data_IF_404333932209
#
_entry.id   IF_404333932209
#
_cell.length_a   1.000
_cell.length_b   1.000
_cell.length_c   1.000
_cell.angle_alpha   90.00
_cell.angle_beta   90.00
_cell.angle_gamma   90.00
#
_symmetry.space_group_name_H-M   'P 1'
#
loop_
_entity.id
_entity.type
_entity.pdbx_description
1 polymer ?
#
# COMPACT_ATOMS: atom_id res chain seq x y z
N UNK A 1 17.25 -23.98 2.36
CA UNK A 1 16.49 -22.97 1.28
C UNK A 1 15.75 -23.66 0.28
N UNK A 2 14.73 -22.96 0.06
CA UNK A 2 13.81 -23.62 -0.51
C UNK A 2 13.32 -22.50 -1.89
N UNK A 3 13.05 -22.73 -2.65
CA UNK A 3 13.13 -21.38 -3.86
C UNK A 3 11.32 -22.16 -4.20
N UNK A 4 10.64 -21.30 -4.25
CA UNK A 4 9.17 -20.76 -4.35
C UNK A 4 8.72 -20.66 -6.11
N UNK A 5 8.62 -22.11 -6.97
CA UNK A 5 8.47 -21.80 -8.56
C UNK A 5 7.14 -22.06 -8.55
N UNK A 6 6.79 -20.93 -9.92
CA UNK A 6 5.72 -21.86 -10.45
C UNK A 6 5.69 -22.17 -11.98
N UNK A 7 4.95 -23.03 -12.53
CA UNK A 7 5.32 -22.92 -14.09
C UNK A 7 4.48 -21.54 -14.76
N UNK A 8 5.29 -21.41 -16.25
CA UNK A 8 4.73 -20.11 -16.87
C UNK A 8 2.78 -20.51 -17.04
N UNK A 9 2.63 -21.40 -17.10
CA UNK A 9 1.15 -21.58 -17.35
C UNK A 9 0.43 -21.13 -16.11
N UNK A 10 0.74 -21.62 -14.76
CA UNK A 10 0.43 -21.28 -13.56
C UNK A 10 0.45 -19.90 -13.24
N UNK A 11 1.71 -19.23 -13.48
CA UNK A 11 1.50 -17.68 -13.56
C UNK A 11 0.53 -16.65 -14.56
N UNK A 12 0.93 -17.71 -15.67
CA UNK A 12 -0.39 -16.98 -16.63
C UNK A 12 -1.79 -16.76 -16.44
N UNK A 13 -2.01 -17.73 -15.62
CA UNK A 13 -3.31 -18.44 -15.49
C UNK A 13 -3.45 -17.38 -13.80
N UNK A 14 -3.22 -17.14 -13.77
CA UNK A 14 -3.10 -16.26 -12.20
C UNK A 14 -2.92 -15.07 -12.39
N UNK A 15 -1.90 -14.75 -13.14
CA UNK A 15 -2.08 -12.98 -13.76
C UNK A 15 -3.11 -12.45 -14.94
N UNK A 16 -3.44 -13.10 -15.61
CA UNK A 16 -4.10 -12.85 -17.02
C UNK A 16 -5.40 -13.01 -16.83
N UNK A 17 -5.92 -14.29 -15.93
CA UNK A 17 -6.85 -15.49 -15.91
C UNK A 17 -7.34 -16.06 -17.11
N UNK A 18 -7.98 -17.01 -17.05
CA UNK A 18 -8.80 -17.50 -18.25
C UNK A 18 -10.13 -17.48 -18.84
N UNK A 19 -10.85 -16.54 -18.27
CA UNK A 19 -11.72 -15.93 -18.28
C UNK A 19 -11.28 -14.60 -19.53
N UNK A 20 -12.39 -15.15 -20.50
CA UNK A 20 -11.97 -14.30 -21.98
C UNK A 20 -12.49 -13.23 -21.84
N UNK A 21 -12.69 -12.40 -21.07
CA UNK A 21 -13.53 -10.62 -20.79
C UNK A 21 -12.06 -10.33 -20.45
N UNK A 22 -11.28 -10.82 -19.27
CA UNK A 22 -9.78 -10.30 -18.78
C UNK A 22 -8.54 -10.53 -19.86
N UNK A 23 -8.65 -11.89 -20.40
CA UNK A 23 -7.84 -11.78 -21.62
C UNK A 23 -8.06 -11.24 -22.41
N UNK A 24 -9.40 -10.21 -23.24
CA UNK A 24 -9.42 -9.60 -23.92
C UNK A 24 -8.72 -7.93 -23.20
N UNK A 25 -8.92 -7.76 -21.66
CA UNK A 25 -8.51 -6.39 -21.46
C UNK A 25 -7.18 -6.63 -21.61
N UNK A 26 -6.17 -7.60 -21.34
CA UNK A 26 -4.68 -7.89 -21.24
C UNK A 26 -4.22 -7.63 -22.26
N UNK A 27 -4.90 -8.01 -23.93
CA UNK A 27 -4.59 -8.07 -25.00
C UNK A 27 -4.73 -6.95 -25.42
N UNK A 28 -5.73 -5.81 -25.19
CA UNK A 28 -5.87 -4.44 -25.46
C UNK A 28 -5.11 -3.32 -24.14
N UNK A 29 -3.90 -3.70 -23.17
CA UNK A 29 -3.02 -3.27 -23.15
C UNK A 29 -1.68 -2.69 -23.91
N UNK A 30 -1.37 -1.69 -23.76
CA UNK A 30 -0.03 -1.08 -24.84
C UNK A 30 1.05 -1.86 -24.88
N UNK A 31 2.03 -1.81 -25.61
CA UNK A 31 3.08 -3.21 -26.16
C UNK A 31 4.21 -3.02 -25.02
N UNK A 32 4.48 -1.52 -23.95
CA UNK A 32 5.27 -1.38 -22.69
C UNK A 32 4.49 -1.57 -22.18
N UNK A 33 3.44 -2.07 -21.53
CA UNK A 33 2.84 -2.58 -20.43
C UNK A 33 2.97 -4.14 -20.49
N UNK A 34 2.57 -4.98 -21.88
CA UNK A 34 1.98 -6.15 -21.83
C UNK A 34 3.93 -6.57 -21.86
N UNK A 35 5.16 -5.87 -22.35
CA UNK A 35 6.24 -6.38 -22.41
C UNK A 35 6.43 -6.76 -20.58
N UNK A 36 6.25 -5.74 -19.81
CA UNK A 36 6.45 -5.76 -18.29
C UNK A 36 5.49 -6.42 -17.91
N UNK A 37 4.49 -6.96 -18.24
CA UNK A 37 3.61 -8.10 -17.73
C UNK A 37 4.26 -9.35 -18.08
N UNK A 38 4.84 -9.74 -19.02
CA UNK A 38 5.21 -10.53 -19.69
C UNK A 38 6.25 -11.43 -19.12
N UNK A 39 7.38 -10.52 -18.48
CA UNK A 39 8.58 -10.28 -17.39
C UNK A 39 8.00 -11.15 -16.12
N UNK A 40 7.15 -10.86 -15.67
CA UNK A 40 6.82 -11.66 -14.67
C UNK A 40 6.13 -13.46 -15.43
N UNK A 41 6.05 -13.71 -16.12
CA UNK A 41 6.26 -15.09 -16.99
C UNK A 41 7.56 -15.71 -17.42
N UNK A 42 8.54 -14.93 -17.25
CA UNK A 42 10.21 -15.62 -17.15
C UNK A 42 10.56 -16.04 -16.11
N UNK A 43 11.20 -17.16 -16.07
CA UNK A 43 11.80 -17.97 -14.95
C UNK A 43 13.03 -17.15 -14.58
N UNK A 44 13.35 -16.40 -15.36
CA UNK A 44 14.46 -15.59 -15.45
C UNK A 44 14.83 -14.29 -15.71
N UNK A 45 13.17 -13.80 -15.19
CA UNK A 45 13.53 -11.90 -14.86
C UNK A 45 14.47 -11.72 -13.97
N UNK A 46 15.06 -10.29 -14.08
CA UNK A 46 15.60 -9.99 -12.88
C UNK A 46 14.82 -8.77 -12.25
N UNK A 47 13.07 -8.53 -12.69
CA UNK A 47 12.03 -8.12 -12.19
C UNK A 47 11.43 -8.60 -11.46
N UNK A 48 11.18 -9.54 -11.64
CA UNK A 48 10.67 -10.62 -11.07
C UNK A 48 10.99 -11.53 -10.86
N UNK A 49 12.10 -11.73 -9.21
CA UNK A 49 13.10 -13.11 -9.22
C UNK A 49 12.14 -13.53 -8.19
N UNK A 50 12.10 -15.05 -8.62
CA UNK A 50 11.72 -15.90 -7.26
C UNK A 50 11.73 -15.96 -5.88
N UNK A 51 11.01 -16.62 -5.30
CA UNK A 51 10.90 -16.16 -3.33
C UNK A 51 11.70 -16.81 -3.12
N UNK A 52 12.80 -16.84 -2.29
CA UNK A 52 13.71 -17.86 -1.33
C UNK A 52 13.30 -17.75 0.18
N UNK A 53 13.18 -18.85 0.30
CA UNK A 53 12.54 -19.37 1.42
C UNK A 53 13.54 -19.76 2.59
N UNK A 54 14.15 -18.78 3.31
CA UNK A 54 15.62 -19.55 4.38
C UNK A 54 15.21 -20.14 5.35
N UNK A 55 13.79 -20.65 5.78
CA UNK A 55 13.11 -20.70 7.33
C UNK A 55 12.07 -21.31 7.79
N UNK A 56 11.61 -22.10 8.65
CA UNK A 56 10.05 -21.92 8.63
C UNK A 56 9.74 -21.08 9.47
N UNK A 57 10.34 -19.88 10.09
CA UNK A 57 9.63 -18.98 10.70
C UNK A 57 9.89 -17.64 9.37
N UNK A 58 10.06 -18.23 8.21
CA UNK A 58 9.25 -17.14 7.07
C UNK A 58 8.22 -16.84 6.98
N UNK A 59 7.73 -15.79 6.97
CA UNK A 59 6.23 -15.12 7.09
C UNK A 59 5.20 -16.01 6.23
N UNK A 60 5.64 -16.27 5.02
CA UNK A 60 5.03 -16.94 3.79
C UNK A 60 4.74 -18.27 5.07
N UNK A 61 5.65 -18.99 5.30
CA UNK A 61 5.41 -20.33 5.88
C UNK A 61 4.39 -20.73 7.53
N UNK A 62 5.04 -19.24 7.71
CA UNK A 62 4.39 -19.32 9.53
C UNK A 62 2.77 -19.00 9.65
N UNK A 63 2.19 -17.85 8.60
CA UNK A 63 1.35 -17.49 8.38
C UNK A 63 0.77 -17.75 6.81
N UNK A 64 -0.25 -19.18 6.71
CA UNK A 64 -0.38 -18.81 5.75
C UNK A 64 -1.32 -18.37 5.37
N UNK A 65 -1.77 -17.55 4.40
CA UNK A 65 -2.42 -16.59 3.82
C UNK A 65 -3.41 -17.39 2.70
N UNK A 66 -4.23 -17.18 2.06
CA UNK A 66 -5.14 -17.55 0.80
C UNK A 66 -5.26 -17.02 -0.34
N UNK A 67 -3.96 -17.59 -1.22
CA UNK A 67 -3.83 -16.89 -2.74
C UNK A 67 -4.97 -16.37 -3.15
N UNK A 68 -4.84 -15.16 -3.80
CA UNK A 68 -5.77 -14.27 -4.82
C UNK A 68 -4.95 -14.32 -6.01
N UNK A 69 -5.90 -14.44 -6.83
CA UNK A 69 -5.27 -14.24 -8.76
C UNK A 69 -5.65 -13.04 -8.74
N UNK A 70 -5.22 -13.00 -10.14
CA UNK A 70 -6.07 -11.22 -10.74
C UNK A 70 -7.49 -11.63 -10.61
N UNK A 71 -8.18 -12.36 -11.56
CA UNK A 71 -9.94 -12.96 -11.23
C UNK A 71 -10.47 -12.34 -10.13
N UNK A 72 -10.03 -13.16 -9.20
CA UNK A 72 -10.69 -13.17 -7.70
C UNK A 72 -10.32 -11.45 -7.20
N UNK A 73 -9.16 -10.73 -7.76
CA UNK A 73 -9.00 -9.43 -7.30
C UNK A 73 -10.17 -8.73 -8.09
N UNK A 74 -10.31 -9.27 -9.53
CA UNK A 74 -10.63 -7.92 -10.36
C UNK A 74 -12.14 -8.02 -10.42
N UNK A 75 -13.44 -9.09 -9.13
CA UNK A 75 -14.41 -9.69 -9.55
C UNK A 75 -14.86 -9.27 -8.15
N UNK A 76 -14.10 -9.02 -7.32
CA UNK A 76 -14.29 -8.30 -5.66
C UNK A 76 -15.55 -6.75 -5.85
N UNK A 77 -16.10 -7.33 -4.93
CA UNK A 77 -17.30 -6.40 -5.44
C UNK A 77 -16.69 -4.75 -4.45
N UNK A 78 -15.53 -5.21 -3.24
CA UNK A 78 -15.31 -4.12 -2.92
C UNK A 78 -13.97 -3.40 -3.21
N UNK A 79 -13.32 -3.72 -4.30
CA UNK A 79 -12.26 -3.53 -5.47
C UNK A 79 -12.72 -2.22 -5.75
N UNK A 80 -11.95 -0.91 -5.34
CA UNK A 80 -11.88 0.48 -5.79
C UNK A 80 -11.33 0.69 -7.03
N UNK A 81 -11.74 1.13 -8.48
CA UNK A 81 -11.11 1.56 -9.24
C UNK A 81 -10.83 2.88 -9.34
N UNK A 82 -9.77 3.36 -9.76
CA UNK A 82 -9.02 4.87 -9.66
C UNK A 82 -10.49 5.00 -11.18
N UNK A 83 -10.97 6.98 -11.20
CA UNK A 83 -12.18 7.21 -11.94
C UNK A 83 -11.14 8.33 -12.54
N UNK A 84 -11.55 9.55 -13.80
CA UNK A 84 -11.00 10.06 -14.10
C UNK A 84 -11.23 11.31 -12.75
N UNK A 85 -12.40 11.02 -12.33
CA UNK A 85 -12.55 12.05 -11.18
C UNK A 85 -11.80 11.78 -10.02
N UNK A 86 -11.75 10.59 -9.81
CA UNK A 86 -10.83 10.29 -8.07
C UNK A 86 -9.80 9.41 -8.96
N UNK A 87 -8.52 9.82 -9.19
CA UNK A 87 -7.46 9.42 -10.27
C UNK A 87 -6.30 10.13 -9.19
N UNK A 88 -6.28 10.84 -7.92
CA UNK A 88 -5.39 10.95 -6.75
C UNK A 88 -4.80 10.36 -5.80
N UNK A 89 -3.67 9.93 -5.47
CA UNK A 89 -3.53 9.76 -3.82
C UNK A 89 -2.23 11.16 -3.24
N UNK A 90 -3.24 11.29 -2.32
CA UNK A 90 -3.42 12.14 -0.95
C UNK A 90 -2.28 11.84 0.02
N UNK A 91 -1.23 12.45 0.14
CA UNK A 91 -0.28 12.11 1.44
C UNK A 91 -0.29 12.99 2.46
N UNK A 92 -0.65 12.92 3.63
CA UNK A 92 -1.08 13.97 4.57
C UNK A 92 0.38 13.27 5.91
N UNK A 93 0.87 14.31 6.12
CA UNK A 93 2.24 14.11 7.14
C UNK A 93 2.04 15.02 8.31
N UNK A 94 2.00 14.17 8.97
CA UNK A 94 1.53 14.05 10.77
C UNK A 94 2.62 14.05 11.80
N UNK A 95 2.71 14.98 12.04
CA UNK A 95 3.96 15.44 13.33
C UNK A 95 5.03 15.63 12.20
N UNK A 96 6.16 15.54 12.93
CA UNK A 96 7.71 15.94 12.05
C UNK A 96 8.21 14.27 11.72
N UNK A 97 8.46 14.49 10.36
CA UNK A 97 8.64 13.42 9.75
C UNK A 97 10.54 12.76 9.36
N UNK A 98 11.52 14.12 10.47
CA UNK A 98 12.67 13.95 10.64
C UNK A 98 13.27 15.13 11.49
N UNK A 99 14.73 14.63 11.85
CA UNK A 99 15.35 16.11 12.43
C UNK A 99 15.54 16.90 11.96
N UNK A 100 15.79 17.06 10.35
CA UNK A 100 16.67 18.20 9.94
C UNK A 100 15.10 18.34 8.44
N UNK A 101 14.44 19.53 7.87
CA UNK A 101 13.76 20.04 7.14
C UNK A 101 14.60 19.22 5.66
N UNK A 102 15.73 19.36 5.29
CA UNK A 102 16.41 18.85 4.23
C UNK A 102 15.74 17.26 4.15
N UNK A 103 15.77 15.90 5.58
CA UNK A 103 15.28 14.77 5.29
C UNK A 103 14.23 14.62 5.33
N UNK A 104 13.74 15.49 5.26
CA UNK A 104 12.45 15.75 5.03
C UNK A 104 11.72 15.84 4.31
N UNK A 105 12.05 16.47 3.52
CA UNK A 105 12.06 16.97 1.70
C UNK A 105 12.52 15.54 0.90
N UNK A 106 13.55 15.21 1.20
CA UNK A 106 14.21 13.95 0.16
C UNK A 106 13.03 12.38 0.03
N UNK A 107 12.78 12.55 1.74
CA UNK A 107 12.25 11.43 2.25
C UNK A 107 10.96 11.28 1.60
N UNK A 108 9.87 12.65 1.32
CA UNK A 108 8.70 12.63 0.92
C UNK A 108 9.28 12.69 -1.08
N UNK A 109 10.08 13.96 -1.33
CA UNK A 109 10.13 13.21 -2.87
C UNK A 109 10.27 11.31 -3.33
N UNK A 110 11.09 11.01 -2.73
CA UNK A 110 11.39 9.30 -2.76
C UNK A 110 9.46 8.58 -2.66
N UNK A 111 9.00 8.77 -1.90
CA UNK A 111 7.85 8.57 -1.16
C UNK A 111 7.08 8.42 -2.65
N UNK A 112 6.96 9.97 -3.23
CA UNK A 112 5.78 10.42 -3.92
C UNK A 112 6.55 9.92 -5.14
N UNK A 113 7.97 9.24 -5.49
CA UNK A 113 8.29 8.49 -6.84
C UNK A 113 7.78 7.53 -6.89
N UNK A 114 8.42 6.68 -6.22
CA UNK A 114 7.54 5.59 -5.30
C UNK A 114 6.29 4.88 -5.74
N UNK A 115 5.74 5.86 -5.26
CA UNK A 115 4.25 6.23 -5.10
C UNK A 115 3.55 6.10 -6.57
N UNK A 116 3.77 7.26 -7.77
CA UNK A 116 3.57 7.48 -8.67
C UNK A 116 4.23 6.12 -9.87
N UNK A 117 5.42 5.64 -9.32
CA UNK A 117 5.78 4.21 -10.27
C UNK A 117 5.30 2.99 -10.23
N UNK A 118 4.46 2.76 -8.61
CA UNK A 118 4.08 1.85 -8.25
C UNK A 118 2.31 1.34 -8.15
N UNK A 119 1.69 3.17 -8.51
CA UNK A 119 0.38 2.75 -8.68
C UNK A 119 0.29 3.97 -10.19
N UNK A 120 0.74 3.45 -11.64
CA UNK A 120 0.86 3.92 -12.57
C UNK A 120 -0.58 4.83 -13.00
N UNK A 121 -0.06 5.93 -13.54
CA UNK A 121 -1.53 6.35 -14.19
C UNK A 121 -2.17 7.33 -12.99
N UNK A 122 -1.63 7.03 -11.36
CA UNK A 122 -2.35 8.16 -10.25
C UNK A 122 -1.33 9.38 -10.28
N UNK A 123 -1.70 10.47 -10.04
CA UNK A 123 -1.09 11.58 -9.46
C UNK A 123 -0.56 11.53 -8.17
N UNK A 124 0.28 11.73 -7.37
CA UNK A 124 0.28 11.96 -6.47
C UNK A 124 0.83 13.18 -5.28
N UNK A 125 -0.19 13.84 -4.45
CA UNK A 125 -0.07 14.68 -4.23
C UNK A 125 0.28 15.12 -2.57
N UNK A 126 0.62 16.19 -2.22
CA UNK A 126 1.08 16.15 -0.53
C UNK A 126 0.18 17.24 -0.11
N UNK A 127 -0.61 16.71 0.94
CA UNK A 127 -1.16 17.96 1.74
C UNK A 127 -0.23 19.01 2.55
N UNK A 128 -0.52 19.92 3.19
CA UNK A 128 0.37 20.57 4.14
C UNK A 128 0.78 19.86 5.47
N UNK A 129 1.90 19.80 6.27
CA UNK A 129 1.82 19.11 6.89
C UNK A 129 1.18 19.35 8.62
N UNK A 130 0.08 18.47 9.45
CA UNK A 130 -0.08 19.29 10.36
C UNK A 130 0.20 18.66 11.63
N UNK A 131 0.49 18.98 12.81
CA UNK A 131 0.71 19.04 13.71
C UNK A 131 0.15 17.66 14.59
N UNK A 132 0.87 17.03 15.53
CA UNK A 132 -0.55 16.00 16.25
C UNK A 132 -1.42 16.51 16.78
N UNK A 133 -1.16 17.50 17.18
CA UNK A 133 -2.34 18.39 18.41
C UNK A 133 -3.02 18.60 17.79
N UNK A 134 -3.21 18.94 16.59
CA UNK A 134 -4.62 19.40 15.35
C UNK A 134 -5.15 18.18 14.45
N UNK A 135 -4.87 16.97 15.07
CA UNK A 135 -5.41 15.71 14.51
C UNK A 135 -6.45 15.86 15.92
N UNK A 136 -5.87 16.38 16.89
CA UNK A 136 -6.96 15.58 18.16
C UNK A 136 -7.92 14.53 18.29
N UNK A 137 -6.53 13.51 17.82
CA UNK A 137 -6.43 11.90 17.93
C UNK A 137 -5.77 11.58 19.52
N UNK A 138 -6.05 10.53 20.09
CA UNK A 138 -5.86 10.12 21.64
C UNK A 138 -4.21 9.44 21.26
N UNK A 139 -4.03 9.72 22.22
CA UNK A 139 -2.56 9.36 22.40
C UNK A 139 -2.10 8.34 23.85
N UNK A 140 -1.24 7.69 23.79
CA UNK A 140 -1.01 7.30 24.88
C UNK A 140 0.74 7.62 24.46
N UNK A 141 1.30 7.16 25.91
CA UNK A 141 2.68 6.70 26.78
C UNK A 141 2.60 5.12 26.47
N UNK A 142 3.26 4.41 26.14
CA UNK A 142 3.78 2.90 25.84
C UNK A 142 4.14 2.78 27.48
N UNK A 143 4.13 1.91 28.38
CA UNK A 143 5.14 1.94 29.65
C UNK A 143 6.07 1.26 29.40
N UNK A 144 6.58 0.13 27.70
CA UNK A 144 7.82 -0.61 28.12
C UNK A 144 8.48 0.27 27.28
N UNK A 145 8.40 1.06 26.10
CA UNK A 145 9.25 1.85 25.13
C UNK A 145 8.82 3.24 25.69
N UNK A 146 8.28 3.28 26.09
CA UNK A 146 8.56 4.99 26.52
C UNK A 146 7.98 6.21 25.31
N UNK A 147 7.40 5.51 25.10
CA UNK A 147 7.27 6.15 23.39
C UNK A 147 5.96 6.75 23.37
N UNK A 148 5.65 7.64 22.68
CA UNK A 148 4.40 8.51 22.22
C UNK A 148 3.63 7.49 21.21
N UNK A 149 2.26 7.07 21.23
CA UNK A 149 1.55 6.42 20.38
C UNK A 149 0.48 7.14 20.08
N UNK A 150 0.14 6.99 19.05
CA UNK A 150 -1.35 7.82 18.53
C UNK A 150 -2.31 6.61 18.16
N UNK A 151 -3.44 6.61 18.08
CA UNK A 151 -4.51 5.68 18.22
C UNK A 151 -4.80 6.02 16.36
N UNK A 152 -4.94 4.47 15.87
CA UNK A 152 -4.69 4.48 14.27
C UNK A 152 -6.14 4.69 13.87
N UNK A 153 -7.35 4.34 14.46
CA UNK A 153 -8.67 4.47 14.32
C UNK A 153 -8.82 5.68 14.43
N UNK A 154 -8.28 6.52 15.01
CA UNK A 154 -8.52 8.01 15.37
C UNK A 154 -8.02 9.10 14.24
N UNK A 155 -6.96 8.59 13.52
CA UNK A 155 -6.21 8.99 12.49
C UNK A 155 -6.80 8.86 10.87
N UNK A 156 -7.24 7.66 11.23
CA UNK A 156 -8.18 6.96 9.75
C UNK A 156 -9.58 8.20 9.86
N UNK A 157 -10.57 8.52 11.04
CA UNK A 157 -11.04 9.24 10.75
C UNK A 157 -10.93 10.50 10.71
N UNK A 158 -10.00 11.41 10.84
CA UNK A 158 -9.08 12.46 10.72
C UNK A 158 -8.72 12.62 9.59
N UNK A 159 -8.16 11.87 8.73
CA UNK A 159 -7.86 11.44 7.25
C UNK A 159 -8.91 11.73 6.32
N UNK A 160 -10.17 10.62 7.03
CA UNK A 160 -11.60 10.30 6.33
C UNK A 160 -12.21 12.11 5.74
N UNK A 161 -12.52 12.79 7.11
CA UNK A 161 -12.82 13.89 6.99
C UNK A 161 -12.39 15.09 6.03
N UNK A 162 -10.94 14.70 5.61
CA UNK A 162 -9.81 15.80 5.47
C UNK A 162 -9.83 15.54 3.55
N UNK A 163 -10.06 14.22 3.38
CA UNK A 163 -10.18 13.69 1.87
C UNK A 163 -10.72 14.35 1.10
N UNK A 164 -9.88 15.13 0.06
CA UNK A 164 -10.18 15.96 -1.10
C UNK A 164 -11.09 15.08 -2.09
N UNK A 165 -11.64 15.85 -2.75
CA UNK A 165 -12.56 15.29 -3.28
C UNK A 165 -12.41 14.80 -4.96
N UNK A 166 -11.35 15.05 -5.11
CA UNK A 166 -11.01 14.33 -5.71
C UNK A 166 -9.50 12.70 -6.21
N UNK A 167 -9.53 12.70 -4.35
CA UNK A 167 -8.56 11.80 -3.88
C UNK A 167 -9.40 10.41 -4.53
N UNK A 168 -8.36 9.59 -4.92
CA UNK A 168 -8.93 8.17 -5.01
C UNK A 168 -8.38 7.59 -3.91
N UNK A 169 -7.69 7.70 -2.71
CA UNK A 169 -7.26 7.72 -1.56
C UNK A 169 -6.25 9.08 -0.94
N UNK A 170 -6.19 8.88 0.47
CA UNK A 170 -5.43 9.54 1.56
C UNK A 170 -4.64 8.76 2.27
N UNK A 171 -3.30 9.30 2.49
CA UNK A 171 -2.77 8.14 3.42
C UNK A 171 -2.12 9.24 4.17
N UNK A 172 -2.10 9.21 5.61
CA UNK A 172 -1.78 9.94 6.96
C UNK A 172 -0.29 8.96 6.86
N UNK A 173 0.85 9.95 7.18
CA UNK A 173 2.25 9.22 7.02
C UNK A 173 3.11 9.97 8.88
N UNK A 174 3.56 9.30 9.58
CA UNK A 174 3.56 10.07 10.72
C UNK A 174 5.01 9.03 11.28
N UNK A 175 6.11 9.71 11.81
CA UNK A 175 7.20 8.74 12.49
C UNK A 175 7.08 8.62 14.16
N UNK A 176 5.53 8.85 14.82
CA UNK A 176 5.05 7.84 15.70
C UNK A 176 4.01 6.90 15.62
N UNK A 177 5.09 6.01 16.57
CA UNK A 177 4.43 4.77 17.03
C UNK A 177 2.88 4.66 16.55
N UNK A 178 1.87 3.92 16.15
CA UNK A 178 0.83 3.87 16.30
C UNK A 178 0.32 2.34 16.77
N UNK A 179 -1.21 2.86 17.28
CA UNK A 179 -2.10 1.57 18.55
C UNK A 179 -3.33 1.60 17.76
N UNK A 180 -3.74 0.47 17.48
CA UNK A 180 -5.41 0.44 16.78
C UNK A 180 -6.48 0.16 18.30
N UNK A 181 -5.51 -0.02 19.61
CA UNK A 181 -6.73 -0.68 20.28
C UNK A 181 -6.00 -0.39 21.69
N UNK A 182 -6.63 -0.45 22.91
CA UNK A 182 -5.75 -0.38 24.37
C UNK A 182 -5.12 -1.71 24.46
N UNK A 183 -5.56 -2.74 24.34
CA UNK A 183 -4.80 -3.66 24.50
C UNK A 183 -4.27 -4.67 23.45
N UNK A 184 -3.66 -3.48 22.28
CA UNK A 184 -2.68 -4.09 21.54
C UNK A 184 -1.14 -3.26 21.83
N UNK A 185 0.14 -3.28 21.27
CA UNK A 185 0.65 -2.92 21.60
C UNK A 185 1.38 -1.98 20.47
N UNK A 186 1.81 -2.35 18.95
CA UNK A 186 1.41 -0.98 18.15
C UNK A 186 0.76 -1.90 17.00
N UNK A 187 0.79 -0.98 15.54
CA UNK A 187 0.84 -1.28 14.29
C UNK A 187 1.53 -0.38 13.28
N UNK A 188 1.98 -1.33 12.25
CA UNK A 188 2.60 -0.09 11.65
C UNK A 188 1.53 0.58 10.26
N UNK A 189 0.60 0.25 10.46
CA UNK A 189 -0.26 0.94 9.72
C UNK A 189 -1.81 0.48 9.67
N UNK A 190 -2.76 0.92 9.07
CA UNK A 190 -4.13 0.58 8.95
C UNK A 190 -4.88 1.08 8.05
N UNK A 191 -5.51 0.51 6.77
CA UNK A 191 -6.49 1.18 5.88
C UNK A 191 -7.65 0.68 6.24
N UNK A 192 -9.08 1.75 5.48
CA UNK A 192 -9.76 1.29 5.17
C UNK A 192 -10.13 0.68 3.62
N UNK A 193 -10.98 0.06 3.75
CA UNK A 193 -10.85 -1.08 2.03
C UNK A 193 -11.85 -0.39 1.22
N UNK A 194 -13.15 0.62 2.21
CA UNK A 194 -14.41 0.82 1.88
C UNK A 194 -14.15 2.72 2.00
N UNK A 195 -13.45 3.55 2.54
CA UNK A 195 -13.36 4.89 2.62
C UNK A 195 -12.06 5.44 1.94
N UNK A 196 -11.23 4.68 1.41
CA UNK A 196 -10.26 5.09 1.25
C UNK A 196 -9.13 6.00 1.94
N UNK A 197 -9.06 5.67 2.98
CA UNK A 197 -8.26 6.31 4.15
C UNK A 197 -6.86 5.11 4.64
N UNK A 198 -6.21 5.00 4.92
CA UNK A 198 -5.09 4.67 5.60
C UNK A 198 -4.17 5.27 6.30
N UNK A 199 -3.25 5.20 7.17
CA UNK A 199 -1.86 5.43 7.73
C UNK A 199 -1.04 4.57 8.18
N UNK A 200 0.05 4.83 7.96
CA UNK A 200 1.51 4.52 8.41
C UNK A 200 2.33 5.08 8.82
N UNK A 201 2.95 4.20 10.30
CA UNK A 201 4.11 4.71 10.17
C UNK A 201 5.64 4.24 10.08
#
# INVERSE_FOLDING_TARGET
>A
MQIVRHSEQTLRTALISKNPALVSQYKNLDAGEQRLMNEALQPASDLFGPIILHSRSDWITSHPEPAQDFEEFFSDPYRRTPSPEKCSIYIQCIGSLGNTRIISEEYIKWLKGYCEAFFYGLKVKLLEPVPVSATRCSFRVNDNTQNLQIHAGHILKFLKKRKPEDAFCVVGITMIDLYPRDSWNFVFGQASLTDGAGEVD
#
